data_IF_240185245636
#
_entry.id   IF_240185245636
#
_cell.length_a   1.000
_cell.length_b   1.000
_cell.length_c   1.000
_cell.angle_alpha   90.00
_cell.angle_beta   90.00
_cell.angle_gamma   90.00
#
_symmetry.space_group_name_H-M   'P 1'
#
loop_
_entity.id
_entity.type
_entity.pdbx_description
1 polymer ?
#
# COMPACT_ATOMS: atom_id res chain seq x y z
N UNK A 1 -30.31 -9.61 -3.73
CA UNK A 1 -29.66 -10.04 -2.09
C UNK A 1 -29.91 -8.43 -1.70
N UNK A 2 -29.97 -8.89 -0.65
CA UNK A 2 -30.00 -7.91 1.03
C UNK A 2 -29.02 -7.48 1.21
N UNK A 3 -28.88 -5.96 1.82
CA UNK A 3 -27.20 -5.34 2.24
C UNK A 3 -26.67 -6.24 2.66
N UNK A 4 -27.26 -7.09 4.05
CA UNK A 4 -26.75 -8.01 4.58
C UNK A 4 -26.11 -9.21 4.38
N UNK A 5 -27.27 -9.55 3.10
CA UNK A 5 -26.54 -10.81 2.30
C UNK A 5 -25.16 -10.78 1.74
N UNK A 6 -25.48 -9.51 1.27
CA UNK A 6 -23.68 -8.75 0.38
C UNK A 6 -22.94 -8.97 1.04
N UNK A 7 -23.21 -8.28 2.49
CA UNK A 7 -21.59 -7.81 3.26
C UNK A 7 -21.46 -9.26 3.62
N UNK A 8 -22.15 -10.36 4.17
CA UNK A 8 -21.32 -11.94 4.46
C UNK A 8 -21.23 -12.33 3.15
N UNK A 9 -21.66 -12.14 1.89
CA UNK A 9 -20.16 -13.13 0.87
C UNK A 9 -19.21 -12.00 0.64
N UNK A 10 -19.54 -11.08 0.79
CA UNK A 10 -18.24 -10.48 0.85
C UNK A 10 -17.24 -10.26 1.84
N UNK A 11 -17.45 -10.37 2.78
CA UNK A 11 -16.71 -10.52 3.93
C UNK A 11 -16.32 -11.81 3.93
N UNK A 12 -16.77 -12.90 3.25
CA UNK A 12 -15.92 -14.84 3.20
C UNK A 12 -14.95 -14.43 2.12
N UNK A 13 -14.60 -13.66 0.69
CA UNK A 13 -14.09 -13.57 0.06
C UNK A 13 -13.09 -11.93 0.32
N UNK A 14 -13.38 -11.16 0.88
CA UNK A 14 -12.75 -9.68 0.99
C UNK A 14 -12.28 -9.50 2.73
N UNK A 15 -11.29 -9.94 3.01
CA UNK A 15 -11.49 -10.09 4.48
C UNK A 15 -9.44 -9.41 5.07
N UNK A 16 -9.64 -8.38 6.45
CA UNK A 16 -8.45 -7.96 6.56
C UNK A 16 -7.68 -9.26 6.51
N UNK A 17 -5.85 -8.35 6.19
CA UNK A 17 -4.70 -9.38 6.56
C UNK A 17 -4.90 -10.36 7.34
N UNK A 18 -4.58 -9.52 8.56
CA UNK A 18 -4.57 -10.09 10.00
C UNK A 18 -5.58 -11.10 10.37
N UNK A 19 -6.85 -11.03 9.85
CA UNK A 19 -7.61 -12.42 9.81
C UNK A 19 -6.74 -13.62 9.11
N UNK A 20 -6.51 -13.41 7.75
CA UNK A 20 -5.34 -14.60 7.18
C UNK A 20 -4.23 -14.73 8.01
N UNK A 21 -3.88 -14.03 8.28
CA UNK A 21 -2.31 -14.28 9.54
C UNK A 21 -2.86 -15.25 10.64
N UNK A 22 -4.18 -14.77 11.45
CA UNK A 22 -4.80 -15.08 12.70
C UNK A 22 -4.79 -16.87 12.19
N UNK A 23 -5.48 -16.97 11.24
CA UNK A 23 -5.88 -18.15 10.91
C UNK A 23 -4.83 -19.00 10.23
N UNK A 24 -3.88 -18.72 9.90
CA UNK A 24 -2.33 -19.45 9.50
C UNK A 24 -1.75 -19.38 10.93
N UNK A 25 -1.89 -19.05 11.57
CA UNK A 25 -1.39 -19.33 13.18
C UNK A 25 -2.00 -20.56 14.01
N UNK A 26 -3.05 -20.78 13.38
CA UNK A 26 -4.21 -21.26 14.31
C UNK A 26 -3.98 -22.85 13.73
N UNK A 27 -3.72 -23.04 12.12
CA UNK A 27 -3.96 -24.41 11.81
C UNK A 27 -2.52 -24.15 10.83
N UNK A 28 -1.92 -25.46 10.61
CA UNK A 28 -0.57 -25.78 10.14
C UNK A 28 -0.83 -25.96 8.68
N UNK A 29 -2.12 -26.46 8.61
CA UNK A 29 -2.87 -26.79 6.96
C UNK A 29 -2.52 -25.54 6.10
N UNK A 30 -2.23 -25.78 4.75
CA UNK A 30 -2.42 -24.95 3.74
C UNK A 30 -3.78 -24.46 3.97
N UNK A 31 -3.96 -22.94 3.49
CA UNK A 31 -5.29 -22.56 3.56
C UNK A 31 -6.42 -22.69 2.48
N UNK A 32 -7.19 -22.85 2.22
CA UNK A 32 -8.11 -22.98 1.33
C UNK A 32 -8.31 -22.15 -0.29
N UNK A 33 -7.58 -20.81 -0.04
CA UNK A 33 -7.37 -20.11 -0.86
C UNK A 33 -6.23 -20.46 -1.80
N UNK A 34 -5.97 -20.74 -2.84
CA UNK A 34 -4.63 -20.51 -3.88
C UNK A 34 -4.16 -19.56 -4.49
N UNK A 35 -5.03 -18.40 -4.60
CA UNK A 35 -4.53 -17.36 -4.98
C UNK A 35 -5.26 -16.31 -3.64
N UNK A 36 -4.19 -15.44 -3.25
CA UNK A 36 -4.10 -14.45 -2.21
C UNK A 36 -3.87 -13.05 -3.28
N UNK A 37 -4.91 -11.99 -3.12
CA UNK A 37 -4.47 -10.29 -2.90
C UNK A 37 -4.40 -9.71 -2.13
N UNK A 38 -3.00 -9.34 -2.03
CA UNK A 38 -3.00 -8.05 -0.74
C UNK A 38 -2.61 -6.53 -1.16
N UNK A 39 -3.69 -6.24 -1.08
CA UNK A 39 -3.95 -4.71 -1.08
C UNK A 39 -2.89 -3.75 -0.26
N UNK A 40 -2.20 -2.65 -0.67
CA UNK A 40 -1.16 -1.97 -0.02
C UNK A 40 0.19 -3.01 0.82
N UNK A 41 0.63 -3.79 0.27
CA UNK A 41 0.85 -5.20 0.89
C UNK A 41 2.24 -4.21 1.33
N UNK A 42 2.70 -3.17 0.78
CA UNK A 42 4.05 -2.57 1.39
C UNK A 42 3.85 -1.93 2.57
N UNK A 43 2.66 -1.95 3.66
CA UNK A 43 2.47 -1.60 4.76
C UNK A 43 2.34 -2.69 5.48
N UNK A 44 2.52 -4.15 4.91
CA UNK A 44 2.75 -5.28 5.98
C UNK A 44 3.87 -4.96 7.22
N UNK A 45 3.59 -5.71 8.33
CA UNK A 45 4.40 -4.97 9.67
C UNK A 45 6.37 -5.76 9.36
N UNK A 46 6.73 -5.29 9.63
CA UNK A 46 8.73 -5.53 9.95
C UNK A 46 8.04 -6.93 11.40
N UNK A 47 9.17 -7.37 11.23
CA UNK A 47 9.33 -8.71 12.62
C UNK A 47 9.17 -7.82 14.34
N UNK A 48 10.02 -6.68 14.21
CA UNK A 48 9.50 -6.18 15.44
C UNK A 48 8.33 -5.70 15.62
N UNK A 49 7.52 -5.40 15.15
CA UNK A 49 5.76 -4.89 15.22
C UNK A 49 5.08 -5.66 15.34
N UNK A 50 4.95 -6.81 14.08
CA UNK A 50 4.55 -7.58 13.94
C UNK A 50 4.51 -8.99 15.20
N UNK A 51 5.91 -9.06 15.98
CA UNK A 51 6.21 -10.20 16.81
C UNK A 51 5.35 -9.04 18.72
N UNK A 52 5.68 -7.84 18.84
CA UNK A 52 5.12 -6.96 19.61
C UNK A 52 3.71 -7.14 19.92
N UNK A 53 2.95 -6.59 18.26
CA UNK A 53 1.23 -7.34 18.52
C UNK A 53 1.34 -8.27 18.93
N UNK A 54 2.01 -9.78 18.69
CA UNK A 54 1.63 -11.01 18.47
C UNK A 54 1.66 -11.38 20.08
N UNK A 55 2.61 -11.10 20.98
CA UNK A 55 2.64 -11.13 22.66
C UNK A 55 1.92 -10.34 22.76
N UNK A 56 2.15 -8.80 22.90
CA UNK A 56 1.36 -8.25 23.50
C UNK A 56 -1.00 -8.27 23.35
N UNK A 57 -1.37 -8.40 21.73
CA UNK A 57 -2.60 -8.97 21.93
C UNK A 57 -3.06 -10.39 21.08
N UNK A 58 -2.32 -11.28 20.75
CA UNK A 58 -2.61 -12.28 20.11
C UNK A 58 -1.75 -13.66 21.09
N UNK A 59 -1.52 -13.43 22.45
CA UNK A 59 -0.59 -14.43 23.45
C UNK A 59 -1.46 -15.77 23.17
N UNK A 60 -3.17 -15.68 23.70
CA UNK A 60 -3.74 -16.87 23.77
C UNK A 60 -4.06 -17.78 22.05
N UNK A 61 -3.55 -17.06 20.97
CA UNK A 61 -3.31 -17.84 19.50
C UNK A 61 -2.04 -18.66 19.91
N UNK A 62 -0.69 -18.01 19.97
CA UNK A 62 0.81 -18.40 20.33
C UNK A 62 0.70 -19.65 20.87
N UNK A 63 -0.36 -19.63 22.08
CA UNK A 63 -0.03 -20.65 23.36
C UNK A 63 1.26 -21.11 23.38
N UNK A 64 1.96 -19.71 23.82
CA UNK A 64 3.10 -19.75 24.34
C UNK A 64 4.39 -19.95 23.21
N UNK A 65 4.10 -20.24 22.03
CA UNK A 65 5.09 -20.24 21.32
C UNK A 65 5.39 -18.63 20.59
N UNK A 66 6.85 -18.46 20.22
CA UNK A 66 7.58 -17.64 19.59
C UNK A 66 7.03 -16.92 18.45
N UNK A 67 6.86 -15.37 18.25
CA UNK A 67 6.15 -15.07 16.43
C UNK A 67 7.32 -13.71 16.46
N UNK A 68 8.56 -14.95 15.19
CA UNK A 68 9.75 -14.18 15.06
C UNK A 68 9.49 -13.82 13.54
N UNK A 69 8.87 -13.30 12.93
CA UNK A 69 8.81 -13.39 11.54
C UNK A 69 7.97 -11.86 11.34
N UNK A 70 8.31 -11.49 9.91
CA UNK A 70 7.43 -9.87 9.44
C UNK A 70 6.49 -10.93 8.90
N UNK A 71 5.03 -10.14 8.58
CA UNK A 71 3.97 -10.51 7.95
C UNK A 71 4.47 -10.68 6.60
N UNK A 72 5.47 -9.94 5.92
CA UNK A 72 5.35 -10.92 4.42
C UNK A 72 6.18 -12.34 4.68
N UNK A 73 7.30 -12.20 5.33
CA UNK A 73 7.24 -13.59 5.93
C UNK A 73 6.77 -14.50 6.08
N UNK A 74 5.75 -14.55 7.05
CA UNK A 74 4.58 -15.51 7.59
C UNK A 74 3.61 -15.75 6.33
N UNK A 75 3.21 -14.49 5.35
CA UNK A 75 2.10 -14.60 4.64
C UNK A 75 2.46 -15.40 3.60
N UNK A 76 3.84 -15.46 3.12
CA UNK A 76 4.83 -16.44 2.11
C UNK A 76 4.50 -17.78 2.71
N UNK A 77 4.92 -17.99 3.82
CA UNK A 77 5.23 -19.05 4.81
C UNK A 77 3.91 -19.80 4.50
N UNK A 78 2.50 -19.16 4.93
CA UNK A 78 1.21 -19.86 5.06
C UNK A 78 0.98 -20.18 3.62
N UNK A 79 0.94 -19.87 2.62
CA UNK A 79 1.03 -19.94 1.29
C UNK A 79 1.96 -21.22 0.69
N UNK A 80 2.88 -20.94 1.35
CA UNK A 80 3.92 -22.16 0.50
C UNK A 80 3.72 -22.98 1.18
N UNK A 81 2.64 -23.67 2.11
CA UNK A 81 2.34 -25.01 2.76
C UNK A 81 1.21 -25.95 1.47
N UNK A 82 1.31 -25.03 0.20
CA UNK A 82 0.50 -25.75 -0.62
C UNK A 82 1.26 -26.71 -1.55
N UNK A 83 1.01 -27.86 -1.26
CA UNK A 83 2.18 -28.51 -2.57
C UNK A 83 2.41 -28.76 -3.66
N UNK A 84 0.98 -28.55 -4.31
CA UNK A 84 1.07 -28.50 -5.87
C UNK A 84 1.32 -26.56 -6.14
N UNK A 85 0.43 -25.95 -6.11
CA UNK A 85 0.35 -24.15 -7.08
C UNK A 85 -0.33 -23.60 -6.20
N UNK A 86 0.48 -22.47 -5.88
CA UNK A 86 -0.07 -21.20 -5.14
C UNK A 86 0.50 -19.84 -5.69
N UNK A 87 -0.54 -18.71 -5.42
CA UNK A 87 -0.11 -17.35 -5.89
C UNK A 87 -0.52 -16.20 -5.23
N UNK A 88 0.87 -15.55 -5.29
CA UNK A 88 0.30 -14.22 -3.98
C UNK A 88 0.61 -13.25 -5.17
N UNK A 89 -0.68 -11.99 -5.09
CA UNK A 89 -0.41 -10.50 -5.63
C UNK A 89 -0.40 -10.05 -4.66
N UNK A 90 0.56 -9.30 -4.48
CA UNK A 90 1.04 -7.56 -3.90
C UNK A 90 0.65 -6.65 -4.86
N UNK A 91 -0.42 -6.27 -4.60
CA UNK A 91 -0.34 -4.31 -4.71
C UNK A 91 0.34 -3.17 -4.06
N UNK A 92 0.86 -2.58 -4.69
CA UNK A 92 2.02 -1.76 -4.39
C UNK A 92 1.61 -0.21 -4.53
N UNK A 93 1.18 0.58 -3.52
CA UNK A 93 1.55 1.94 -4.03
C UNK A 93 2.76 2.70 -3.68
N UNK A 94 3.51 2.82 -4.79
CA UNK A 94 4.59 3.83 -4.84
C UNK A 94 4.71 5.31 -4.07
N UNK A 95 5.64 5.92 -3.46
CA UNK A 95 5.70 7.43 -2.59
C UNK A 95 4.85 7.45 -1.86
N UNK A 96 3.89 6.46 -1.34
CA UNK A 96 3.28 6.40 -0.22
C UNK A 96 4.64 6.32 1.26
N UNK A 97 4.10 7.02 2.25
CA UNK A 97 5.34 7.30 2.90
C UNK A 97 4.79 5.96 4.13
N UNK A 98 5.88 5.10 4.49
CA UNK A 98 6.15 4.08 5.24
C UNK A 98 5.91 4.38 6.66
N UNK A 99 4.99 3.86 7.48
CA UNK A 99 4.98 4.28 8.81
C UNK A 99 6.39 3.50 9.50
N UNK A 100 6.15 4.19 10.97
CA UNK A 100 7.46 3.47 11.87
C UNK A 100 6.92 2.29 12.21
N UNK A 101 7.60 0.82 11.73
CA UNK A 101 6.90 -0.50 11.95
C UNK A 101 6.32 -1.50 10.81
N UNK A 102 6.06 -0.41 9.55
CA UNK A 102 5.91 -1.09 8.32
C UNK A 102 7.04 -1.37 7.37
N UNK A 103 7.00 -2.47 6.82
CA UNK A 103 7.97 -3.24 6.99
C UNK A 103 8.70 -2.83 4.90
N UNK A 104 7.75 -2.53 3.67
CA UNK A 104 8.10 -2.03 2.92
C UNK A 104 8.20 -2.86 2.07
N UNK A 105 8.66 -2.76 0.23
CA UNK A 105 9.27 -3.80 -0.34
C UNK A 105 10.11 -4.69 -0.43
N UNK A 106 11.17 -3.73 0.38
CA UNK A 106 12.46 -4.65 0.69
C UNK A 106 11.85 -5.70 1.54
N UNK A 107 11.54 -6.23 2.51
CA UNK A 107 10.93 -7.23 3.58
C UNK A 107 10.18 -8.40 2.62
N UNK A 108 9.60 -7.75 1.61
CA UNK A 108 8.67 -8.81 0.36
C UNK A 108 9.90 -9.90 0.14
N UNK A 109 10.93 -8.80 -0.75
CA UNK A 109 11.99 -9.54 -1.60
C UNK A 109 12.94 -10.18 -0.76
N UNK A 110 13.40 -9.38 0.65
CA UNK A 110 13.90 -10.13 1.78
C UNK A 110 13.62 -11.60 1.91
N UNK A 111 12.60 -11.88 2.29
CA UNK A 111 11.50 -13.01 2.74
C UNK A 111 11.64 -13.84 1.35
N UNK A 112 11.37 -13.57 -0.26
CA UNK A 112 12.25 -14.67 -1.21
C UNK A 112 13.14 -15.03 -1.14
N UNK A 113 14.01 -13.67 -1.13
CA UNK A 113 15.55 -14.01 -1.16
C UNK A 113 16.18 -14.96 0.05
N UNK A 114 15.82 -15.10 0.94
CA UNK A 114 16.24 -15.65 2.31
C UNK A 114 16.14 -17.27 2.46
N UNK A 115 14.34 -17.34 2.22
CA UNK A 115 13.70 -18.58 2.45
C UNK A 115 12.99 -19.29 1.79
N UNK A 116 12.40 -17.90 0.38
CA UNK A 116 11.45 -19.05 -0.61
C UNK A 116 12.58 -18.75 -2.14
N UNK A 117 13.18 -19.06 -2.15
CA UNK A 117 14.70 -19.27 -3.30
C UNK A 117 13.98 -19.90 -4.60
N UNK A 118 12.54 -20.48 -4.56
CA UNK A 118 12.32 -21.89 -5.05
C UNK A 118 10.83 -20.79 -5.99
N UNK A 119 10.27 -20.08 -5.33
CA UNK A 119 9.21 -19.13 -5.94
C UNK A 119 9.70 -17.97 -7.40
N UNK A 120 8.41 -18.32 -8.19
CA UNK A 120 8.84 -18.00 -9.48
C UNK A 120 8.50 -16.33 -9.39
N UNK A 121 8.78 -15.13 -9.74
CA UNK A 121 8.62 -14.21 -9.32
C UNK A 121 8.88 -12.85 -10.47
N UNK A 122 7.44 -12.36 -10.59
CA UNK A 122 6.80 -11.57 -11.51
C UNK A 122 6.63 -10.31 -11.04
N UNK A 123 7.36 -8.84 -11.77
CA UNK A 123 7.32 -7.76 -11.00
C UNK A 123 6.98 -6.42 -12.13
N UNK A 124 6.26 -5.30 -11.73
CA UNK A 124 6.17 -4.32 -12.73
C UNK A 124 7.84 -3.70 -13.05
N UNK A 125 7.74 -3.51 -14.20
CA UNK A 125 9.12 -2.74 -14.81
C UNK A 125 9.54 -1.36 -13.44
N UNK A 126 8.16 -0.54 -13.07
CA UNK A 126 8.65 0.63 -12.51
C UNK A 126 9.02 0.21 -10.69
N UNK A 127 9.08 -0.87 -10.29
CA UNK A 127 9.79 -1.14 -9.11
C UNK A 127 11.24 -1.41 -9.58
N UNK A 128 11.96 -1.46 -9.93
CA UNK A 128 13.15 -0.77 -10.54
C UNK A 128 13.88 0.77 -11.33
N UNK A 129 12.50 1.25 -12.15
CA UNK A 129 13.09 2.41 -12.55
C UNK A 129 12.90 3.58 -11.41
N UNK A 130 11.89 3.65 -10.76
CA UNK A 130 11.42 4.52 -10.05
C UNK A 130 11.76 4.10 -8.23
N UNK A 131 12.83 5.10 -7.63
CA UNK A 131 13.27 5.10 -6.29
C UNK A 131 12.17 5.13 -5.01
N UNK A 132 11.43 5.45 -5.95
CA UNK A 132 10.15 5.58 -4.68
C UNK A 132 9.29 3.80 -4.23
N UNK A 133 9.61 2.88 -5.21
CA UNK A 133 9.31 1.90 -5.05
C UNK A 133 10.20 0.71 -4.01
N UNK A 134 11.61 1.03 -4.89
CA UNK A 134 12.63 0.53 -4.23
C UNK A 134 14.03 1.42 -4.68
N UNK A 135 14.42 1.47 -3.48
CA UNK A 135 16.05 2.21 -2.97
C UNK A 135 16.91 1.41 -3.21
N UNK A 136 17.08 0.29 -2.62
CA UNK A 136 17.82 -0.64 -2.60
C UNK A 136 18.64 -1.04 -3.30
N UNK A 137 20.07 -0.76 -4.17
CA UNK A 137 20.26 -1.10 -5.37
C UNK A 137 20.61 -2.76 -5.53
N UNK A 138 20.90 -3.25 -4.37
CA UNK A 138 21.62 -5.09 -4.13
C UNK A 138 20.07 -5.54 -4.05
N UNK A 139 18.80 -5.21 -3.74
CA UNK A 139 17.96 -5.93 -3.95
C UNK A 139 17.10 -5.87 -5.33
N UNK A 140 17.71 -4.83 -5.81
CA UNK A 140 17.37 -4.12 -7.19
C UNK A 140 17.98 -5.61 -8.67
N UNK A 141 19.16 -5.25 -8.17
CA UNK A 141 19.91 -6.75 -8.67
C UNK A 141 19.58 -7.94 -8.54
N UNK A 142 18.94 -8.38 -6.83
CA UNK A 142 18.72 -9.41 -7.21
C UNK A 142 17.80 -9.93 -7.71
N UNK A 143 16.48 -8.96 -7.52
CA UNK A 143 15.33 -8.80 -8.01
C UNK A 143 15.29 -8.83 -9.93
N UNK A 144 16.08 -8.45 -10.80
CA UNK A 144 16.46 -8.25 -11.76
C UNK A 144 17.01 -9.84 -12.20
N UNK A 145 17.84 -10.64 -11.29
CA UNK A 145 18.10 -11.73 -12.03
C UNK A 145 17.97 -13.10 -11.44
N UNK A 146 16.04 -13.09 -10.67
CA UNK A 146 15.77 -14.14 -9.71
C UNK A 146 14.37 -13.62 -10.10
N UNK A 147 13.73 -12.78 -10.43
CA UNK A 147 12.33 -12.42 -11.38
C UNK A 147 12.44 -12.09 -12.69
N UNK A 148 11.17 -11.91 -13.18
CA UNK A 148 10.99 -11.69 -14.49
C UNK A 148 10.07 -10.32 -14.65
N UNK A 149 10.68 -8.92 -15.27
CA UNK A 149 9.94 -7.51 -15.22
C UNK A 149 8.85 -8.07 -16.16
N UNK A 150 7.66 -7.88 -16.46
CA UNK A 150 6.33 -7.50 -16.77
C UNK A 150 5.60 -5.89 -16.88
N UNK A 151 5.67 -5.58 -18.40
CA UNK A 151 5.18 -4.10 -17.63
C UNK A 151 3.76 -4.16 -17.79
N UNK A 152 2.84 -5.00 -17.91
CA UNK A 152 1.34 -5.46 -17.91
C UNK A 152 1.42 -5.21 -16.52
N UNK A 153 1.57 -5.97 -15.08
CA UNK A 153 1.94 -5.58 -13.99
C UNK A 153 1.73 -4.42 -13.41
N UNK A 154 1.95 -2.80 -14.58
CA UNK A 154 1.72 -2.06 -14.01
C UNK A 154 0.73 -1.51 -13.77
N UNK A 155 -0.77 -0.89 -12.60
CA UNK A 155 -1.77 -0.47 -12.48
C UNK A 155 -1.76 0.74 -13.69
N UNK A 156 -1.54 1.45 -14.44
CA UNK A 156 -1.08 2.63 -14.69
C UNK A 156 -2.97 4.05 -15.03
N UNK A 157 -3.44 3.18 -15.10
CA UNK A 157 -4.95 3.83 -15.25
C UNK A 157 -5.40 3.92 -13.85
N UNK A 158 -5.86 5.40 -13.38
CA UNK A 158 -6.36 5.65 -12.23
C UNK A 158 -7.64 5.21 -12.20
N UNK A 159 -8.72 4.31 -11.61
CA UNK A 159 -9.80 3.95 -11.83
C UNK A 159 -10.98 4.98 -10.93
N UNK A 160 -10.39 5.81 -9.73
CA UNK A 160 -10.88 6.81 -8.79
C UNK A 160 -11.12 7.87 -9.74
N UNK A 161 -10.61 8.38 -10.81
CA UNK A 161 -10.38 9.60 -11.12
C UNK A 161 -9.63 9.47 -12.30
N UNK A 162 -9.67 9.21 -13.71
CA UNK A 162 -9.16 9.78 -14.80
C UNK A 162 -8.67 11.25 -15.07
N UNK A 163 -9.63 12.30 -14.46
CA UNK A 163 -9.31 13.57 -14.22
C UNK A 163 -8.28 14.61 -13.23
N UNK A 164 -7.59 13.31 -12.36
CA UNK A 164 -7.00 13.94 -11.51
C UNK A 164 -5.20 13.36 -12.04
N UNK A 165 -5.06 12.79 -13.13
CA UNK A 165 -3.82 11.97 -13.89
C UNK A 165 -2.66 13.32 -13.51
N UNK A 166 -3.52 14.48 -14.53
CA UNK A 166 -2.64 16.12 -14.57
C UNK A 166 -2.13 16.56 -13.26
N UNK A 167 -3.35 16.17 -12.19
CA UNK A 167 -3.15 16.80 -10.67
C UNK A 167 -2.56 15.92 -9.88
N UNK A 168 -2.44 14.79 -10.04
CA UNK A 168 -1.39 14.23 -9.29
C UNK A 168 0.29 14.42 -9.60
N UNK A 169 0.48 14.58 -11.24
CA UNK A 169 1.52 14.77 -12.00
C UNK A 169 2.16 16.17 -11.17
N UNK A 170 0.88 17.28 -11.19
CA UNK A 170 1.41 18.78 -10.70
C UNK A 170 1.95 18.82 -9.22
N UNK A 171 1.19 17.58 -8.30
CA UNK A 171 1.82 17.58 -6.53
C UNK A 171 3.16 16.82 -6.88
N UNK A 172 3.09 15.89 -7.83
CA UNK A 172 4.37 15.21 -7.63
C UNK A 172 5.84 16.07 -8.39
N UNK A 173 5.59 17.26 -9.13
CA UNK A 173 6.98 18.18 -9.36
C UNK A 173 7.03 18.71 -8.75
N UNK A 174 5.85 19.51 -7.64
CA UNK A 174 6.10 20.73 -6.89
C UNK A 174 6.84 19.66 -5.61
N UNK A 175 6.43 18.46 -5.42
CA UNK A 175 7.19 17.71 -4.59
C UNK A 175 8.60 17.77 -4.55
N UNK A 176 8.72 17.05 -5.85
CA UNK A 176 10.45 16.87 -6.29
C UNK A 176 11.21 18.37 -6.52
N UNK A 177 10.18 19.32 -6.17
CA UNK A 177 10.98 21.09 -6.46
C UNK A 177 11.57 21.44 -8.04
N UNK A 178 10.65 20.30 -9.51
CA UNK A 178 10.96 20.28 -10.94
C UNK A 178 9.34 21.62 -11.00
N UNK A 179 10.03 23.37 -10.87
CA UNK A 179 8.98 24.69 -11.26
C UNK A 179 8.65 24.68 -12.42
N UNK A 180 9.93 23.98 -12.96
CA UNK A 180 9.37 24.54 -14.52
C UNK A 180 8.07 23.74 -14.73
N UNK A 181 8.44 22.23 -15.00
CA UNK A 181 7.72 21.33 -15.09
C UNK A 181 5.85 21.23 -14.48
N UNK A 182 6.35 21.67 -13.48
CA UNK A 182 5.17 22.26 -12.52
C UNK A 182 4.03 23.28 -13.43
N UNK A 183 5.05 24.36 -13.40
CA UNK A 183 4.39 25.23 -14.00
C UNK A 183 3.99 24.90 -15.02
N UNK A 184 4.49 24.43 -16.01
CA UNK A 184 3.58 23.69 -17.33
C UNK A 184 2.33 23.01 -17.06
N UNK A 185 2.62 22.61 -16.25
CA UNK A 185 1.14 21.30 -15.79
C UNK A 185 0.32 22.11 -15.20
N UNK A 186 0.05 23.26 -14.01
CA UNK A 186 -0.54 23.72 -13.55
C UNK A 186 -0.96 24.98 -14.74
N UNK A 187 -0.47 25.09 -15.73
CA UNK A 187 -1.03 26.66 -16.48
C UNK A 187 -1.93 25.38 -17.46
N UNK A 188 -1.36 23.67 -17.41
CA UNK A 188 -2.72 23.19 -18.30
C UNK A 188 -3.76 22.51 -17.70
N UNK A 189 -4.22 22.80 -15.91
CA UNK A 189 -5.36 22.88 -15.31
C UNK A 189 -5.54 23.84 -14.49
N UNK A 190 -5.54 25.09 -15.57
CA UNK A 190 -6.68 26.25 -14.44
C UNK A 190 -7.80 26.38 -14.98
N UNK A 191 -8.29 25.69 -16.34
CA UNK A 191 -10.07 25.80 -16.60
C UNK A 191 -10.53 24.87 -15.74
N UNK A 192 -9.85 23.43 -15.29
CA UNK A 192 -10.63 21.98 -15.30
C UNK A 192 -10.53 22.38 -13.60
N UNK A 193 -9.17 22.41 -12.74
CA UNK A 193 -9.22 22.71 -11.50
C UNK A 193 -8.68 23.67 -10.84
N UNK A 194 -9.54 24.59 -10.22
CA UNK A 194 -8.88 25.90 -9.77
C UNK A 194 -8.40 25.28 -8.44
N UNK A 195 -6.91 26.22 -7.93
CA UNK A 195 -6.06 25.60 -7.40
C UNK A 195 -5.64 26.80 -6.71
N UNK A 196 -5.29 26.99 -5.43
CA UNK A 196 -5.22 28.19 -4.47
C UNK A 196 -4.52 27.85 -3.35
N UNK A 197 -3.21 28.95 -3.20
CA UNK A 197 -2.16 28.56 -2.53
C UNK A 197 -2.45 29.69 -1.53
N UNK A 198 -2.19 29.41 -0.15
CA UNK A 198 -2.28 30.45 1.17
C UNK A 198 -1.38 29.77 2.10
N UNK A 199 -0.98 30.91 2.88
CA UNK A 199 -0.62 30.58 3.91
C UNK A 199 -1.56 30.35 5.28
N UNK A 200 -2.42 31.26 4.90
CA UNK A 200 -3.65 32.12 5.81
C UNK A 200 -4.51 30.36 5.92
N UNK A 201 -4.91 30.00 6.65
CA UNK A 201 -5.83 28.58 7.00
C UNK A 201 -7.52 29.25 6.86
N UNK A 202 -7.69 30.77 7.34
CA UNK A 202 -9.02 31.23 7.64
C UNK A 202 -9.48 31.35 6.20
N UNK A 203 -8.08 32.00 5.24
CA UNK A 203 -8.35 32.49 4.16
C UNK A 203 -8.98 31.26 3.05
N UNK A 204 -7.72 29.73 3.16
CA UNK A 204 -8.08 28.57 2.50
C UNK A 204 -9.62 28.32 2.61
N UNK A 205 -10.20 27.85 4.25
CA UNK A 205 -11.20 28.00 4.21
C UNK A 205 -12.31 28.51 3.40
N UNK A 206 -12.17 29.91 3.66
CA UNK A 206 -13.72 30.57 3.21
C UNK A 206 -13.46 30.71 1.51
N UNK A 207 -12.02 30.10 1.07
CA UNK A 207 -11.98 30.07 -0.50
C UNK A 207 -12.86 28.96 -0.63
N UNK A 208 -12.78 27.85 -0.03
CA UNK A 208 -13.12 26.39 -0.50
C UNK A 208 -14.50 26.07 -0.26
N UNK A 209 -15.03 27.25 0.58
CA UNK A 209 -16.78 27.10 1.10
C UNK A 209 -17.22 28.05 -0.40
N UNK A 210 -16.16 29.33 -0.65
CA UNK A 210 -16.81 29.76 -2.36
C UNK A 210 -17.25 28.84 -3.08
N UNK A 211 -15.91 28.05 -3.53
CA UNK A 211 -15.79 27.39 -4.64
C UNK A 211 -16.67 25.90 -4.87
N UNK A 212 -17.00 25.61 -3.57
CA UNK A 212 -18.24 24.45 -3.22
C UNK A 212 -19.41 24.91 -3.60
N UNK A 213 -20.24 23.86 -4.88
CA UNK A 213 -21.69 24.28 -5.15
C UNK A 213 -22.66 23.40 -4.83
N UNK A 214 -24.24 23.47 -4.72
CA UNK A 214 -24.83 22.33 -4.57
C UNK A 214 -24.48 21.73 -3.42
N UNK A 215 -24.21 20.32 -3.76
CA UNK A 215 -24.59 19.01 -2.65
C UNK A 215 -23.08 18.97 -2.49
N UNK A 216 -21.86 19.57 -2.93
CA UNK A 216 -20.46 19.32 -3.05
C UNK A 216 -19.84 19.38 -1.64
N UNK A 217 -18.96 18.54 -1.24
CA UNK A 217 -18.45 18.43 -0.27
C UNK A 217 -17.32 19.00 0.03
N UNK A 218 -16.53 19.35 0.79
CA UNK A 218 -15.39 20.43 0.97
C UNK A 218 -15.18 19.88 2.36
N UNK A 219 -13.62 20.08 2.86
CA UNK A 219 -13.24 19.88 4.21
C UNK A 219 -11.55 20.29 4.29
N UNK A 220 -10.69 20.03 5.30
CA UNK A 220 -9.39 19.89 5.46
C UNK A 220 -8.97 18.61 5.66
N UNK A 221 -7.84 18.72 4.72
CA UNK A 221 -7.05 17.30 4.94
C UNK A 221 -5.71 17.68 5.61
N UNK A 222 -5.25 16.63 6.70
CA UNK A 222 -3.91 17.19 7.33
C UNK A 222 -3.28 16.28 7.80
N UNK A 223 -2.01 16.07 7.83
CA UNK A 223 -1.63 14.84 8.29
C UNK A 223 -1.55 13.98 9.83
N UNK A 224 -1.51 12.89 10.15
CA UNK A 224 -2.11 12.75 11.59
C UNK A 224 -1.35 13.36 12.59
N UNK A 225 0.34 13.80 11.99
CA UNK A 225 1.37 14.05 12.87
C UNK A 225 0.86 15.77 13.33
N UNK A 226 0.20 16.48 12.06
CA UNK A 226 -0.22 17.96 12.56
C UNK A 226 -1.05 18.56 13.99
N UNK A 227 -0.56 18.11 14.50
CA UNK A 227 -1.40 18.09 16.06
C UNK A 227 -1.90 19.90 16.32
N UNK A 228 -1.41 20.62 15.63
CA UNK A 228 -1.90 21.92 15.83
C UNK A 228 -2.71 21.94 15.37
N UNK A 229 -3.22 21.83 13.91
CA UNK A 229 -4.56 21.64 13.44
C UNK A 229 -5.70 20.61 13.77
N UNK A 230 -4.93 20.09 14.85
CA UNK A 230 -6.76 18.65 15.33
C UNK A 230 -7.16 19.84 16.40
N UNK A 231 -6.61 21.42 16.81
CA UNK A 231 -7.71 21.87 17.38
C UNK A 231 -8.81 22.92 17.04
N UNK A 232 -8.88 22.67 15.70
CA UNK A 232 -9.41 23.84 14.65
C UNK A 232 -10.71 23.42 14.20
#
# INVERSE_FOLDING_TARGET
>A
LTKKEAAIKSNAFIQNIHHFRDEGLISDKAPTEKVVVFDEAQRAWTEKQASSFMIQKKSHILNGRDFKFSEPHFLIEVMNRHTDWCSIICLIGGGQEINTGEAGLDEWINSLKEFFPEWDIYFSNLIIKDKNYLDNSEMKKWLITNGESKEELHLAVSVRSFRSEKLSSLIHELLDKNSEKANEIYNSLLDDYPIFITRSHSIAKRWIKKQARGSERFGVIASSNARRLKAI
#
